data_IF_369140230659
#
_entry.id   IF_369140230659
#
_cell.length_a   1.000
_cell.length_b   1.000
_cell.length_c   1.000
_cell.angle_alpha   90.00
_cell.angle_beta   90.00
_cell.angle_gamma   90.00
#
_symmetry.space_group_name_H-M   'P 1'
#
loop_
_entity.id
_entity.type
_entity.pdbx_description
1 polymer ?
#
# COMPACT_ATOMS: atom_id res chain seq x y z
N UNK A 1 -24.49 -2.56 -41.04
CA UNK A 1 -24.73 -3.69 -39.95
C UNK A 1 -25.72 -2.62 -39.42
N UNK A 2 -26.99 -3.66 -39.48
CA UNK A 2 -28.62 -2.52 -38.49
C UNK A 2 -27.64 -1.72 -37.32
N UNK A 3 -28.60 -1.08 -36.85
CA UNK A 3 -28.21 0.17 -35.41
C UNK A 3 -28.50 -0.92 -34.71
N UNK A 4 -29.63 -1.57 -34.51
CA UNK A 4 -29.96 -2.91 -33.40
C UNK A 4 -28.73 -3.55 -33.41
N UNK A 5 -28.07 -4.25 -34.09
CA UNK A 5 -27.06 -5.03 -34.15
C UNK A 5 -25.45 -4.14 -34.13
N UNK A 6 -25.56 -3.30 -34.32
CA UNK A 6 -24.22 -2.49 -33.70
C UNK A 6 -24.69 -2.05 -31.85
N UNK A 7 -25.46 -1.60 -31.22
CA UNK A 7 -26.27 -1.32 -30.35
C UNK A 7 -25.88 -3.17 -29.36
N UNK A 8 -26.55 -3.92 -29.74
CA UNK A 8 -26.39 -4.94 -29.23
C UNK A 8 -24.74 -5.67 -29.01
N UNK A 9 -24.11 -5.65 -30.08
CA UNK A 9 -22.24 -5.62 -29.46
C UNK A 9 -21.77 -4.56 -28.65
N UNK A 10 -22.12 -3.26 -29.24
CA UNK A 10 -21.27 -2.36 -28.38
C UNK A 10 -21.79 -3.07 -26.51
N UNK A 11 -23.10 -3.03 -26.24
CA UNK A 11 -23.46 -3.75 -25.11
C UNK A 11 -22.94 -5.03 -24.55
N UNK A 12 -22.82 -6.01 -25.38
CA UNK A 12 -22.16 -7.03 -25.07
C UNK A 12 -21.03 -6.63 -24.84
N UNK A 13 -19.98 -5.81 -25.80
CA UNK A 13 -18.49 -5.82 -25.28
C UNK A 13 -18.39 -4.87 -23.82
N UNK A 14 -19.23 -3.63 -23.85
CA UNK A 14 -19.42 -3.23 -22.27
C UNK A 14 -19.69 -3.90 -20.99
N UNK A 15 -20.37 -5.18 -21.21
CA UNK A 15 -20.78 -6.10 -20.17
C UNK A 15 -19.47 -7.16 -20.17
N UNK A 16 -18.91 -7.55 -21.41
CA UNK A 16 -17.60 -8.43 -20.78
C UNK A 16 -16.59 -7.55 -20.00
N UNK A 17 -16.25 -6.36 -20.74
CA UNK A 17 -15.09 -5.64 -20.33
C UNK A 17 -15.76 -5.43 -18.72
N UNK A 18 -16.87 -4.91 -18.30
CA UNK A 18 -17.40 -5.00 -16.86
C UNK A 18 -17.02 -5.99 -15.84
N UNK A 19 -17.27 -7.15 -16.34
CA UNK A 19 -16.88 -8.62 -15.98
C UNK A 19 -15.22 -8.38 -15.93
N UNK A 20 -14.41 -8.32 -17.11
CA UNK A 20 -13.33 -8.64 -16.53
C UNK A 20 -12.15 -7.73 -15.99
N UNK A 21 -12.90 -6.19 -15.80
CA UNK A 21 -12.00 -5.19 -14.87
C UNK A 21 -12.61 -5.42 -13.16
N UNK A 22 -13.86 -5.92 -13.29
CA UNK A 22 -14.17 -6.70 -12.00
C UNK A 22 -13.08 -7.82 -11.13
N UNK A 23 -13.35 -8.65 -12.30
CA UNK A 23 -12.40 -9.56 -11.69
C UNK A 23 -11.04 -9.49 -11.83
N UNK A 24 -10.25 -8.70 -12.45
CA UNK A 24 -9.15 -8.29 -12.17
C UNK A 24 -8.84 -7.38 -11.16
N UNK A 25 -9.61 -5.98 -10.23
CA UNK A 25 -9.77 -5.51 -9.70
C UNK A 25 -9.65 -6.28 -8.63
N UNK A 26 -10.80 -7.38 -8.30
CA UNK A 26 -10.92 -8.68 -7.30
C UNK A 26 -10.00 -9.34 -6.87
N UNK A 27 -9.05 -10.05 -8.25
CA UNK A 27 -7.55 -10.25 -7.95
C UNK A 27 -6.72 -9.56 -7.05
N UNK A 28 -6.15 -8.74 -7.82
CA UNK A 28 -5.25 -7.66 -7.29
C UNK A 28 -5.67 -6.69 -5.58
N UNK A 29 -7.12 -7.03 -4.98
CA UNK A 29 -7.16 -7.26 -4.00
C UNK A 29 -6.84 -8.34 -2.95
N UNK A 30 -7.48 -9.60 -3.34
CA UNK A 30 -7.28 -11.03 -2.70
C UNK A 30 -6.04 -11.62 -3.19
N UNK A 31 -5.99 -11.79 -4.54
CA UNK A 31 -4.77 -12.60 -4.68
C UNK A 31 -3.24 -11.73 -4.38
N UNK A 32 -3.02 -10.11 -4.82
CA UNK A 32 -1.89 -9.47 -4.53
C UNK A 32 -2.30 -8.40 -3.99
N UNK A 33 -2.34 -8.76 -2.62
CA UNK A 33 -2.61 -7.71 -1.57
C UNK A 33 -1.39 -6.33 -1.60
N UNK A 34 -1.34 -5.06 -0.90
CA UNK A 34 -0.51 -4.05 -1.46
C UNK A 34 0.31 -4.66 -0.30
N UNK A 35 1.58 -4.55 -1.21
CA UNK A 35 3.10 -4.76 -0.12
C UNK A 35 4.00 -6.09 -1.12
N UNK A 36 3.32 -7.13 -1.78
CA UNK A 36 3.87 -8.29 -2.34
C UNK A 36 4.62 -7.83 -3.71
N UNK A 37 5.19 -6.24 -3.14
CA UNK A 37 5.59 -5.47 -4.96
C UNK A 37 6.31 -6.56 -5.95
N UNK A 38 6.03 -6.28 -7.39
CA UNK A 38 6.58 -6.46 -8.56
C UNK A 38 8.50 -6.13 -8.60
N UNK A 39 8.50 -6.91 -9.18
CA UNK A 39 10.32 -6.92 -9.68
C UNK A 39 10.87 -5.50 -9.95
N UNK A 40 10.49 -4.45 -10.30
CA UNK A 40 10.75 -3.08 -9.99
C UNK A 40 10.77 -1.98 -9.11
N UNK A 41 10.02 -2.80 -8.02
CA UNK A 41 9.97 -1.90 -6.70
C UNK A 41 10.81 -2.82 -5.62
N UNK A 42 11.76 -2.91 -5.99
CA UNK A 42 12.62 -3.53 -4.27
C UNK A 42 12.33 -2.15 -3.80
N UNK A 43 11.93 -1.82 -2.71
CA UNK A 43 11.67 -0.92 -1.71
C UNK A 43 13.19 -1.00 -1.52
N UNK A 44 13.41 0.34 -0.94
CA UNK A 44 14.62 1.10 -0.19
C UNK A 44 15.29 0.59 1.09
N UNK A 45 14.99 -0.92 1.59
CA UNK A 45 15.23 -1.20 2.95
C UNK A 45 15.50 -2.50 3.18
N UNK A 46 16.39 -2.74 4.78
CA UNK A 46 16.63 -4.02 4.89
C UNK A 46 15.96 -5.12 4.38
N UNK A 47 16.44 -6.23 3.72
CA UNK A 47 15.45 -7.53 3.67
C UNK A 47 14.70 -7.60 2.14
N UNK A 48 14.66 -6.33 1.45
CA UNK A 48 14.03 -5.72 0.09
C UNK A 48 13.74 -6.88 -0.70
N UNK A 49 15.19 -7.57 -0.83
CA UNK A 49 15.62 -8.55 -1.93
C UNK A 49 14.80 -9.76 -1.24
N UNK A 50 14.74 -9.97 -0.01
CA UNK A 50 14.05 -11.55 0.66
C UNK A 50 12.62 -11.21 0.67
N UNK A 51 11.88 -10.37 0.14
CA UNK A 51 10.30 -10.93 0.41
C UNK A 51 10.07 -11.31 -0.49
N UNK A 52 9.14 -12.79 -0.29
CA UNK A 52 8.33 -13.27 -1.14
C UNK A 52 7.71 -12.37 -2.52
N UNK A 53 7.94 -12.40 -3.87
CA UNK A 53 6.96 -11.51 -4.69
C UNK A 53 5.58 -12.52 -5.24
N UNK A 54 4.13 -11.89 -4.95
CA UNK A 54 3.12 -12.85 -5.48
C UNK A 54 3.21 -12.76 -7.19
N UNK A 55 3.49 -13.56 -7.99
CA UNK A 55 3.29 -13.54 -9.26
C UNK A 55 1.83 -13.94 -9.69
N UNK A 56 1.35 -13.76 -10.62
CA UNK A 56 -0.01 -14.56 -11.05
C UNK A 56 0.54 -14.66 -12.63
N UNK A 57 0.41 -16.18 -12.98
CA UNK A 57 0.64 -16.01 -14.66
C UNK A 57 2.04 -15.48 -15.04
N UNK A 58 2.85 -15.32 -14.25
CA UNK A 58 4.27 -14.85 -14.55
C UNK A 58 4.52 -13.66 -14.36
N UNK A 59 2.86 -12.61 -14.35
CA UNK A 59 3.03 -10.88 -14.19
C UNK A 59 2.63 -10.51 -12.49
N UNK A 60 3.39 -9.63 -12.20
CA UNK A 60 3.21 -9.12 -11.08
C UNK A 60 1.94 -7.70 -10.81
N UNK A 61 2.08 -8.02 -9.23
CA UNK A 61 1.34 -7.04 -8.97
C UNK A 61 0.93 -5.77 -9.74
N UNK A 62 2.20 -5.17 -10.16
CA UNK A 62 2.37 -3.94 -11.07
C UNK A 62 1.71 -4.32 -12.82
N UNK A 63 1.93 -4.93 -13.05
CA UNK A 63 1.68 -5.70 -14.41
C UNK A 63 0.31 -5.98 -14.70
N UNK A 64 -0.02 -6.74 -13.50
CA UNK A 64 -1.79 -6.71 -13.63
C UNK A 64 -2.58 -5.68 -13.16
N UNK A 65 -1.48 -4.58 -12.58
CA UNK A 65 -2.56 -3.06 -12.14
C UNK A 65 -2.39 -2.53 -13.85
N UNK A 66 -1.27 -2.12 -14.37
CA UNK A 66 -1.04 -1.90 -15.91
C UNK A 66 -2.22 -2.34 -17.17
N UNK A 67 -2.48 -3.48 -16.78
CA UNK A 67 -3.49 -4.17 -17.70
C UNK A 67 -4.73 -4.25 -17.03
N UNK A 68 -5.35 -3.90 -16.09
CA UNK A 68 -6.49 -3.41 -14.90
C UNK A 68 -6.73 -1.93 -15.48
N UNK A 69 -5.66 -1.13 -14.94
CA UNK A 69 -5.56 0.11 -16.10
C UNK A 69 -6.56 0.17 -17.22
N UNK A 70 -5.84 -0.28 -18.31
CA UNK A 70 -5.76 -0.66 -20.24
C UNK A 70 -7.18 -0.83 -19.90
N UNK A 71 -7.51 -1.83 -19.74
CA UNK A 71 -8.79 -2.53 -19.60
C UNK A 71 -10.06 -1.44 -18.76
N UNK A 72 -10.10 -0.94 -18.01
CA UNK A 72 -10.64 0.30 -17.40
C UNK A 72 -10.84 1.68 -18.54
N UNK A 73 -9.75 1.92 -18.72
CA UNK A 73 -9.61 2.80 -20.45
C UNK A 73 -10.87 2.55 -21.43
N UNK A 74 -10.61 0.83 -21.76
CA UNK A 74 -10.80 0.90 -23.10
C UNK A 74 -12.53 0.80 -22.69
N UNK A 75 -12.90 0.36 -21.58
CA UNK A 75 -14.08 -0.14 -20.79
C UNK A 75 -14.89 1.42 -20.98
N UNK A 76 -14.29 2.47 -20.84
CA UNK A 76 -14.63 4.06 -20.42
C UNK A 76 -15.08 4.34 -21.91
N UNK A 77 -14.03 3.99 -22.96
CA UNK A 77 -14.29 4.69 -24.27
C UNK A 77 -15.37 3.91 -24.84
N UNK A 78 -16.13 2.52 -24.33
CA UNK A 78 -17.12 1.30 -24.87
C UNK A 78 -17.95 1.98 -24.65
N UNK A 79 -18.38 2.87 -23.18
CA UNK A 79 -19.25 2.95 -21.99
C UNK A 79 -19.45 4.38 -22.68
N UNK A 80 -18.61 5.64 -22.78
CA UNK A 80 -19.16 6.48 -24.18
C UNK A 80 -19.51 6.44 -25.17
N UNK A 81 -18.87 5.35 -26.06
CA UNK A 81 -19.50 4.88 -27.20
C UNK A 81 -21.32 4.56 -26.75
N UNK A 82 -21.84 3.99 -26.08
CA UNK A 82 -23.01 3.27 -25.83
C UNK A 82 -23.61 4.37 -25.37
N UNK A 83 -23.37 5.38 -24.77
CA UNK A 83 -23.82 6.53 -24.16
C UNK A 83 -24.65 7.56 -25.34
N UNK A 84 -23.56 8.15 -26.44
CA UNK A 84 -23.58 8.27 -27.54
C UNK A 84 -24.80 7.71 -28.45
N UNK A 85 -24.60 6.27 -28.53
CA UNK A 85 -25.71 5.53 -28.99
C UNK A 85 -27.03 5.51 -28.52
N UNK A 86 -27.35 5.65 -27.67
CA UNK A 86 -28.26 6.06 -26.96
C UNK A 86 -28.82 7.16 -26.27
N UNK A 87 -28.22 7.74 -26.84
CA UNK A 87 -28.30 9.89 -26.63
C UNK A 87 -30.15 9.97 -27.15
N UNK A 88 -30.56 9.34 -28.02
CA UNK A 88 -31.88 9.85 -28.19
C UNK A 88 -33.13 9.07 -27.09
N UNK A 89 -32.62 8.00 -26.67
CA UNK A 89 -33.73 7.49 -25.22
C UNK A 89 -33.16 8.17 -24.06
N UNK A 90 -31.76 8.79 -23.87
CA UNK A 90 -31.49 9.74 -22.45
C UNK A 90 -32.62 10.94 -22.72
N UNK A 91 -32.54 11.69 -23.90
CA UNK A 91 -32.96 12.89 -24.40
C UNK A 91 -34.18 12.28 -23.98
N UNK A 92 -34.72 11.39 -24.31
CA UNK A 92 -36.49 11.05 -24.49
C UNK A 92 -37.07 10.93 -22.87
N UNK A 93 -36.11 10.22 -22.16
CA UNK A 93 -36.27 9.76 -20.74
C UNK A 93 -36.20 10.98 -19.87
N UNK A 94 -34.97 11.96 -20.07
CA UNK A 94 -35.01 13.94 -19.33
C UNK A 94 -35.82 14.40 -20.17
N UNK A 95 -36.97 14.82 -20.85
CA UNK A 95 -37.65 15.18 -21.66
C UNK A 95 -39.22 14.40 -21.16
N UNK A 96 -38.69 13.45 -20.94
CA UNK A 96 -40.32 12.70 -20.43
C UNK A 96 -41.41 13.65 -19.74
N UNK A 97 -42.43 13.59 -20.54
CA UNK A 97 -44.25 14.36 -20.13
C UNK A 97 -43.87 14.02 -18.57
N UNK A 98 -44.00 15.05 -17.99
CA UNK A 98 -44.45 14.85 -16.58
C UNK A 98 -45.85 14.45 -16.56
N UNK A 99 -45.55 13.36 -15.57
CA UNK A 99 -46.83 12.55 -15.27
C UNK A 99 -47.47 13.29 -13.67
N UNK A 100 -48.88 13.92 -13.88
CA UNK A 100 -49.17 14.77 -13.03
C UNK A 100 -49.16 13.97 -11.52
N UNK A 101 -48.82 13.12 -11.21
CA UNK A 101 -48.23 12.12 -9.85
C UNK A 101 -46.97 11.64 -9.25
N UNK A 102 -46.00 13.04 -10.39
CA UNK A 102 -44.92 12.48 -9.79
C UNK A 102 -44.00 14.09 -9.72
N UNK A 103 -43.44 13.90 -8.68
CA UNK A 103 -43.07 15.33 -8.29
C UNK A 103 -41.80 15.73 -8.81
N UNK A 104 -41.46 17.04 -9.51
CA UNK A 104 -40.08 16.83 -10.28
C UNK A 104 -39.27 17.16 -9.29
N UNK A 105 -39.23 16.84 -8.32
CA UNK A 105 -38.67 17.41 -6.99
C UNK A 105 -37.27 16.20 -7.27
N UNK A 106 -38.21 14.61 -7.67
CA UNK A 106 -37.44 13.55 -7.16
C UNK A 106 -36.31 13.29 -8.71
N UNK A 107 -36.62 14.03 -9.62
CA UNK A 107 -35.70 13.97 -11.15
C UNK A 107 -34.57 14.96 -10.63
N UNK A 108 -35.05 15.99 -10.03
CA UNK A 108 -34.06 16.98 -9.64
C UNK A 108 -32.75 16.69 -8.88
N UNK A 109 -33.61 15.95 -7.61
CA UNK A 109 -32.45 15.15 -6.83
C UNK A 109 -31.68 14.05 -6.94
N UNK A 110 -31.98 13.48 -8.39
CA UNK A 110 -31.21 12.37 -9.18
C UNK A 110 -30.30 13.17 -9.67
N UNK A 111 -31.03 14.19 -10.60
CA UNK A 111 -29.55 14.83 -11.44
C UNK A 111 -28.50 15.23 -10.33
N UNK A 112 -28.93 16.15 -9.35
CA UNK A 112 -28.02 16.87 -8.00
C UNK A 112 -27.03 15.25 -7.67
N UNK A 113 -28.00 14.56 -7.70
CA UNK A 113 -27.30 12.82 -6.78
C UNK A 113 -25.88 12.35 -7.69
N UNK A 114 -26.34 12.66 -9.00
CA UNK A 114 -25.23 12.02 -10.07
C UNK A 114 -24.07 13.31 -10.14
N UNK A 115 -25.03 13.89 -10.60
CA UNK A 115 -23.61 15.64 -10.43
C UNK A 115 -22.39 15.75 -9.27
N UNK A 116 -23.16 15.14 -7.86
CA UNK A 116 -22.54 15.46 -6.78
C UNK A 116 -21.24 14.33 -7.04
N UNK A 117 -21.88 12.35 -6.96
CA UNK A 117 -20.74 11.73 -6.98
C UNK A 117 -19.97 11.73 -8.22
N UNK A 118 -20.08 12.39 -9.80
CA UNK A 118 -19.44 13.02 -10.44
C UNK A 118 -18.26 13.43 -9.92
N UNK A 119 -18.67 14.64 -8.99
CA UNK A 119 -18.17 15.20 -8.88
C UNK A 119 -16.62 15.12 -7.74
N UNK A 120 -17.23 13.85 -7.02
CA UNK A 120 -16.45 13.31 -5.68
C UNK A 120 -15.39 12.58 -6.02
N UNK A 121 -16.17 11.36 -7.30
CA UNK A 121 -14.79 10.82 -8.42
C UNK A 121 -14.31 11.57 -8.97
N UNK A 122 -14.01 12.58 -9.22
CA UNK A 122 -13.27 13.51 -10.38
C UNK A 122 -12.52 14.51 -9.17
N UNK A 123 -12.50 14.72 -7.75
CA UNK A 123 -11.63 15.09 -6.79
C UNK A 123 -10.36 14.70 -6.83
N UNK A 124 -9.82 13.69 -6.79
CA UNK A 124 -8.75 12.94 -6.53
C UNK A 124 -7.95 13.39 -7.55
N UNK A 125 -8.31 13.47 -8.96
CA UNK A 125 -7.92 14.03 -10.10
C UNK A 125 -7.19 15.49 -9.88
N UNK A 126 -7.54 16.25 -9.28
CA UNK A 126 -7.65 17.68 -9.26
C UNK A 126 -6.82 18.05 -7.60
N UNK A 127 -6.58 16.83 -6.62
CA UNK A 127 -5.94 17.17 -5.43
C UNK A 127 -4.61 16.67 -5.87
N UNK A 128 -3.22 17.42 -6.09
CA UNK A 128 -1.79 17.18 -5.41
C UNK A 128 -1.72 15.94 -4.64
N UNK A 129 -1.01 15.79 -5.21
CA UNK A 129 -0.66 14.12 -4.26
C UNK A 129 0.65 14.64 -3.62
N UNK A 130 0.46 14.47 -2.30
CA UNK A 130 1.88 15.04 -1.30
C UNK A 130 2.51 13.84 -1.06
N UNK A 131 3.93 13.79 -1.07
CA UNK A 131 4.86 13.02 -0.39
C UNK A 131 5.41 13.26 0.96
N UNK A 132 4.71 12.26 2.07
CA UNK A 132 5.23 12.18 3.16
C UNK A 132 6.24 11.50 3.38
N UNK A 133 7.65 11.52 4.35
CA UNK A 133 8.55 10.85 4.35
C UNK A 133 7.61 9.52 5.44
N UNK A 134 7.59 8.55 4.97
CA UNK A 134 7.00 7.19 6.19
C UNK A 134 6.82 7.65 7.27
N UNK A 135 8.32 7.82 7.92
CA UNK A 135 8.27 8.23 9.05
C UNK A 135 7.52 8.99 10.04
N UNK A 136 6.94 9.91 9.29
CA UNK A 136 6.26 11.00 9.62
C UNK A 136 4.55 10.69 9.73
N UNK A 137 4.49 9.95 8.61
CA UNK A 137 3.14 9.20 8.21
C UNK A 137 3.49 8.11 9.16
N UNK A 138 4.31 7.68 9.88
CA UNK A 138 4.07 6.47 11.38
C UNK A 138 3.92 7.41 12.52
N UNK A 139 4.98 8.27 12.90
CA UNK A 139 4.65 9.22 13.83
C UNK A 139 3.15 9.91 14.16
N UNK A 140 3.03 9.96 12.86
CA UNK A 140 1.07 10.78 13.36
C UNK A 140 0.04 9.80 13.69
N UNK A 141 0.10 8.96 13.09
CA UNK A 141 -0.74 7.38 12.78
C UNK A 141 -0.52 7.13 14.71
N UNK A 142 0.79 6.87 15.01
CA UNK A 142 1.03 6.61 16.44
C UNK A 142 0.94 7.75 17.43
N UNK A 143 0.66 9.32 17.05
CA UNK A 143 0.49 10.12 17.64
C UNK A 143 -1.09 10.48 17.67
N UNK A 144 -2.08 9.54 16.97
CA UNK A 144 -3.92 10.19 17.33
C UNK A 144 -4.49 9.12 18.58
N UNK A 145 -3.69 8.27 18.98
CA UNK A 145 -4.37 7.21 19.76
C UNK A 145 -3.77 7.28 21.41
N UNK A 146 -3.58 8.60 21.63
CA UNK A 146 -3.50 8.86 23.34
C UNK A 146 -5.10 9.28 23.59
N UNK A 147 -5.61 8.18 23.41
CA UNK A 147 -6.89 7.90 24.40
C UNK A 147 -6.28 7.80 25.96
N UNK A 148 -6.58 8.64 26.49
CA UNK A 148 -6.54 8.36 28.07
C UNK A 148 -7.19 7.68 28.84
N UNK A 149 -6.98 6.27 28.59
CA UNK A 149 -7.41 5.00 29.40
C UNK A 149 -6.27 4.40 30.01
N UNK A 150 -5.50 4.53 31.21
CA UNK A 150 -4.72 3.94 32.02
C UNK A 150 -4.94 2.07 31.84
N UNK A 151 -4.74 1.49 30.76
CA UNK A 151 -4.65 0.53 30.81
C UNK A 151 -3.25 -0.03 30.98
N UNK A 152 -2.83 -1.72 31.56
CA UNK A 152 -1.79 -1.93 32.25
C UNK A 152 -0.83 -2.01 30.94
N UNK A 153 0.63 -1.75 30.92
CA UNK A 153 1.45 -1.93 29.90
C UNK A 153 1.12 -3.43 29.44
N UNK A 154 0.69 -3.71 28.33
CA UNK A 154 0.73 -4.84 27.80
C UNK A 154 2.28 -4.67 27.32
N UNK A 155 3.34 -5.30 27.83
CA UNK A 155 4.26 -6.44 27.49
C UNK A 155 4.10 -7.44 26.52
N UNK A 156 3.96 -7.47 25.21
CA UNK A 156 4.05 -7.42 24.60
C UNK A 156 4.72 -8.45 24.57
N UNK A 157 4.90 -9.87 25.51
CA UNK A 157 5.94 -10.57 24.90
C UNK A 157 5.86 -11.72 23.79
N UNK A 158 6.88 -10.97 23.31
CA UNK A 158 7.07 -11.93 21.71
C UNK A 158 8.22 -12.36 22.14
N UNK A 159 7.94 -13.66 22.54
CA UNK A 159 8.80 -15.20 22.79
C UNK A 159 9.75 -15.05 21.34
N UNK A 160 10.40 -14.16 20.94
CA UNK A 160 11.97 -14.62 20.39
C UNK A 160 12.57 -14.31 20.82
N UNK A 161 13.25 -14.85 22.24
CA UNK A 161 14.32 -14.29 23.15
C UNK A 161 15.85 -14.38 22.04
N UNK A 162 16.64 -13.86 22.49
CA UNK A 162 17.91 -13.55 21.71
C UNK A 162 18.24 -13.00 20.46
N UNK A 163 17.83 -12.08 19.85
CA UNK A 163 18.10 -11.52 18.86
C UNK A 163 18.55 -9.83 19.08
N UNK A 164 19.55 -9.70 19.18
CA UNK A 164 19.95 -8.26 18.89
C UNK A 164 19.89 -7.46 17.28
N UNK A 165 18.78 -6.47 18.01
CA UNK A 165 18.28 -5.70 16.41
C UNK A 165 19.10 -4.02 16.68
N UNK A 166 19.61 -3.80 15.31
CA UNK A 166 20.45 -2.64 15.03
C UNK A 166 20.09 -1.58 15.10
N UNK A 167 18.57 -1.29 16.11
CA UNK A 167 17.76 -0.36 16.91
C UNK A 167 18.16 0.08 17.73
N UNK A 168 18.87 -1.05 18.77
CA UNK A 168 19.24 -0.84 19.72
C UNK A 168 20.58 -0.17 20.32
N UNK A 169 20.61 0.47 21.64
CA UNK A 169 21.91 1.37 21.76
C UNK A 169 22.64 0.15 22.20
N UNK A 170 24.24 1.26 22.24
CA UNK A 170 25.59 0.10 23.06
C UNK A 170 24.84 -0.47 24.41
N UNK A 171 24.68 0.47 25.31
CA UNK A 171 24.49 0.05 26.20
C UNK A 171 22.82 -0.73 26.56
N UNK A 172 22.00 -0.64 25.69
CA UNK A 172 20.68 -1.96 25.84
C UNK A 172 21.49 -3.23 25.55
N UNK A 173 22.31 -3.34 24.24
CA UNK A 173 22.67 -4.64 24.07
C UNK A 173 24.03 -5.06 25.36
N UNK A 174 24.51 -3.99 25.98
CA UNK A 174 25.09 -4.52 26.82
C UNK A 174 24.93 -4.79 27.89
N UNK A 175 23.61 -4.50 28.55
CA UNK A 175 22.46 -5.37 29.60
C UNK A 175 21.92 -6.35 29.20
N UNK A 176 21.78 -6.28 27.93
CA UNK A 176 20.83 -8.03 27.21
C UNK A 176 22.12 -9.13 27.21
N UNK A 177 23.03 -8.36 26.64
CA UNK A 177 24.45 -9.21 26.39
C UNK A 177 24.88 -10.16 27.74
N UNK A 178 25.26 -9.12 28.48
CA UNK A 178 26.15 -9.03 29.77
C UNK A 178 27.35 -9.04 29.90
N UNK A 179 27.71 -8.50 28.39
CA UNK A 179 29.17 -8.05 28.05
C UNK A 179 28.87 -6.77 28.36
N UNK A 180 30.17 -6.09 29.13
CA UNK A 180 30.71 -4.36 28.90
C UNK A 180 30.48 -3.73 28.00
N UNK A 181 30.10 -2.48 27.69
CA UNK A 181 30.55 -1.83 26.32
C UNK A 181 31.59 -1.58 26.09
N UNK A 182 32.85 -1.48 26.71
CA UNK A 182 34.17 -1.69 26.99
C UNK A 182 34.84 -2.26 26.49
N UNK A 183 34.11 -3.83 26.84
CA UNK A 183 34.34 -4.68 26.06
C UNK A 183 33.71 -5.49 24.29
N UNK A 184 33.04 -4.80 24.20
CA UNK A 184 32.27 -4.75 23.16
C UNK A 184 33.11 -4.24 21.95
N UNK A 185 33.39 -2.68 22.80
CA UNK A 185 34.20 -1.53 21.51
C UNK A 185 35.48 -2.75 21.58
N UNK A 186 35.63 -2.86 22.16
CA UNK A 186 37.55 -3.81 22.32
C UNK A 186 37.58 -4.98 21.31
N UNK A 187 36.44 -5.30 21.58
CA UNK A 187 36.54 -7.45 20.45
C UNK A 187 36.11 -6.44 18.95
N UNK A 188 35.37 -5.18 18.81
CA UNK A 188 34.95 -4.59 17.68
C UNK A 188 35.80 -3.67 16.77
N UNK A 189 37.28 -3.67 17.69
CA UNK A 189 38.52 -2.94 17.57
C UNK A 189 37.95 -1.23 17.28
N UNK A 190 36.56 -0.41 18.11
CA UNK A 190 36.31 0.49 17.93
C UNK A 190 36.81 1.40 18.96
N UNK A 191 36.68 2.59 18.85
CA UNK A 191 37.66 3.73 19.49
C UNK A 191 36.74 3.74 21.32
N UNK A 192 37.11 3.34 22.21
CA UNK A 192 36.74 3.70 23.55
C UNK A 192 35.72 4.82 24.02
N UNK A 193 35.95 6.12 23.26
CA UNK A 193 35.29 7.91 23.26
C UNK A 193 33.96 7.18 22.64
N UNK A 194 33.48 5.75 21.91
CA UNK A 194 32.40 6.19 21.50
C UNK A 194 31.05 6.06 22.95
N UNK A 195 30.40 7.11 22.13
CA UNK A 195 29.07 7.20 23.28
C UNK A 195 28.01 6.01 24.04
N UNK A 196 27.91 5.09 24.67
CA UNK A 196 27.21 4.62 25.08
C UNK A 196 25.87 4.39 24.77
N UNK A 197 24.82 5.57 24.70
CA UNK A 197 23.65 6.06 24.17
C UNK A 197 23.65 5.72 22.17
N UNK A 198 24.78 5.36 21.79
CA UNK A 198 24.78 5.32 20.83
C UNK A 198 24.39 3.79 20.03
N UNK A 199 23.20 4.26 18.36
CA UNK A 199 22.57 2.74 18.10
C UNK A 199 23.58 2.24 17.19
N UNK A 200 23.59 1.21 17.91
CA UNK A 200 24.76 0.01 17.31
C UNK A 200 24.46 0.06 15.64
N UNK A 201 23.55 -0.08 15.18
CA UNK A 201 23.19 -0.76 13.66
C UNK A 201 23.68 1.04 12.68
N UNK A 202 23.10 2.01 13.23
CA UNK A 202 23.97 3.36 12.86
C UNK A 202 25.43 3.29 13.14
N UNK A 203 26.34 2.53 14.36
CA UNK A 203 27.73 2.66 14.52
C UNK A 203 28.27 1.70 13.80
N UNK A 204 27.62 0.57 13.35
CA UNK A 204 28.29 -0.44 12.61
C UNK A 204 28.23 -0.01 11.21
N UNK A 205 27.09 0.77 10.86
CA UNK A 205 27.18 1.48 9.09
C UNK A 205 27.80 2.36 8.74
N UNK A 206 28.71 3.02 10.16
CA UNK A 206 29.14 4.21 9.99
C UNK A 206 31.08 3.72 9.57
N UNK A 207 31.28 2.57 10.00
CA UNK A 207 32.40 1.76 10.38
C UNK A 207 32.68 0.46 9.49
N UNK A 208 31.98 0.21 8.61
CA UNK A 208 31.35 -0.20 7.18
C UNK A 208 31.50 -1.70 7.90
N UNK A 209 30.51 -2.31 9.13
CA UNK A 209 30.51 -3.47 9.71
C UNK A 209 29.48 -4.03 9.69
N UNK A 210 29.37 -5.21 9.66
CA UNK A 210 28.04 -5.79 9.42
C UNK A 210 27.58 -6.60 11.26
N UNK A 211 26.53 -6.83 11.86
CA UNK A 211 25.48 -7.07 12.59
C UNK A 211 26.03 -8.74 12.89
N UNK A 212 26.39 -9.28 11.94
CA UNK A 212 27.10 -10.50 12.45
C UNK A 212 28.31 -10.68 12.93
N UNK A 213 29.15 -9.48 13.01
CA UNK A 213 30.64 -8.97 13.71
C UNK A 213 30.04 -8.86 15.33
N UNK A 214 28.90 -7.89 15.27
CA UNK A 214 28.76 -7.78 16.50
C UNK A 214 27.97 -8.70 17.22
N UNK A 215 27.19 -9.65 16.57
CA UNK A 215 26.37 -10.92 17.72
C UNK A 215 27.64 -11.75 17.86
N UNK A 216 29.32 -12.27 17.12
CA UNK A 216 30.17 -12.57 17.07
C UNK A 216 30.90 -12.28 18.36
N UNK A 217 31.26 -10.97 18.75
CA UNK A 217 31.77 -10.23 19.98
C UNK A 217 31.08 -9.98 21.19
N UNK A 218 29.64 -10.20 21.39
CA UNK A 218 28.53 -10.79 22.11
C UNK A 218 28.96 -12.09 22.23
N UNK A 219 28.92 -13.07 21.69
CA UNK A 219 29.10 -14.38 22.21
C UNK A 219 27.95 -15.13 21.68
N UNK A 220 27.03 -14.54 20.53
CA UNK A 220 25.84 -15.49 20.17
C UNK A 220 25.72 -15.73 19.02
N UNK A 221 26.77 -16.60 18.40
CA UNK A 221 26.84 -16.95 17.55
C UNK A 221 27.40 -18.49 17.57
N UNK A 222 26.78 -19.72 18.30
CA UNK A 222 27.27 -21.01 18.36
C UNK A 222 26.95 -21.52 16.75
N UNK A 223 27.26 -21.10 15.74
CA UNK A 223 27.62 -21.31 13.83
C UNK A 223 28.52 -21.27 13.69
N UNK A 224 30.12 -21.69 14.25
CA UNK A 224 31.32 -22.32 13.89
C UNK A 224 31.65 -23.02 14.51
N UNK A 225 31.51 -24.40 14.10
CA UNK A 225 32.27 -25.66 14.51
C UNK A 225 32.98 -26.04 12.81
#
# INVERSE_FOLDING_TARGET
MSRTALNAIIDAVAYAGLVVLAATGLMLRWQMPPGSGGLHGMGSGAGAGSRPVTVVWGLSRHEWGSIHYWIALGLMAVLAVHLLLHWKWIVCVLRGKPHSDVSGGRFALGVAGLALVTLLAAAPLITPAQTAPRSELLKSSSGDQQTDLGGPKEEVESSDGESIRGFMTLEEVASQSGVPVSDILLRLGLPSDTAPSEQVGRLMRAHGMEMSKLRQAIGQDESVQ
#
